data_IF_441264474480
#
_entry.id   IF_441264474480
#
_cell.length_a   1.000
_cell.length_b   1.000
_cell.length_c   1.000
_cell.angle_alpha   90.00
_cell.angle_beta   90.00
_cell.angle_gamma   90.00
#
_symmetry.space_group_name_H-M   'P 1'
#
loop_
_entity.id
_entity.type
_entity.pdbx_description
1 polymer ?
#
# COMPACT_ATOMS: atom_id res chain seq x y z
N UNK A 1 13.46 12.55 7.94
CA UNK A 1 13.33 10.83 7.49
C UNK A 1 15.13 10.59 7.12
N UNK A 2 15.62 9.74 7.39
CA UNK A 2 17.17 9.24 6.22
C UNK A 2 16.34 8.57 5.32
N UNK A 3 17.57 8.86 4.71
CA UNK A 3 17.55 7.81 3.23
C UNK A 3 17.11 6.33 3.41
N UNK A 4 18.25 6.09 4.81
CA UNK A 4 18.13 4.17 4.87
C UNK A 4 16.31 4.07 5.46
N UNK A 5 16.00 4.77 6.54
CA UNK A 5 14.51 5.03 7.14
C UNK A 5 13.46 4.75 6.00
N UNK A 6 14.16 5.70 4.76
CA UNK A 6 12.68 5.88 3.42
C UNK A 6 12.46 4.85 2.85
N UNK A 7 13.92 4.00 2.30
CA UNK A 7 14.17 2.99 1.94
C UNK A 7 13.57 1.57 2.72
N UNK A 8 13.87 1.57 3.64
CA UNK A 8 12.86 0.32 4.82
C UNK A 8 11.86 0.56 4.26
N UNK A 9 10.97 2.04 5.05
CA UNK A 9 9.59 1.99 4.53
C UNK A 9 8.88 1.46 2.73
N UNK A 10 9.72 1.60 2.15
CA UNK A 10 9.84 1.44 0.41
C UNK A 10 9.48 0.46 0.05
N UNK A 11 10.36 -0.51 1.13
CA UNK A 11 10.72 -1.97 0.59
C UNK A 11 9.71 -3.17 1.63
N UNK A 12 8.99 -2.23 2.53
CA UNK A 12 7.81 -2.83 3.06
C UNK A 12 6.84 -2.79 2.62
N UNK A 13 6.35 -1.43 2.23
CA UNK A 13 5.45 -1.03 0.82
C UNK A 13 5.11 -1.69 -0.08
N UNK A 14 6.07 -1.83 -0.86
CA UNK A 14 5.91 -3.03 -2.10
C UNK A 14 5.73 -4.17 -1.84
N UNK A 15 6.87 -4.80 -0.72
CA UNK A 15 6.10 -6.28 -0.32
C UNK A 15 4.75 -6.32 0.08
N UNK A 16 4.00 -5.02 0.64
CA UNK A 16 2.31 -5.28 1.02
C UNK A 16 1.50 -5.28 -0.18
N UNK A 17 2.14 -4.81 -1.48
CA UNK A 17 1.86 -4.66 -2.98
C UNK A 17 1.58 -5.69 -3.36
N UNK A 18 2.79 -6.87 -3.23
CA UNK A 18 3.17 -7.47 -4.08
C UNK A 18 2.00 -8.86 -3.24
N UNK A 19 1.73 -8.58 -2.12
CA UNK A 19 0.72 -9.69 -1.40
C UNK A 19 -0.81 -9.52 -2.11
N UNK A 20 -1.01 -8.36 -2.17
CA UNK A 20 -2.24 -8.24 -2.96
C UNK A 20 -2.15 -8.63 -4.19
N UNK A 21 -1.46 -7.88 -5.08
CA UNK A 21 -1.03 -8.27 -6.21
C UNK A 21 -0.76 -9.88 -6.68
N UNK A 22 -0.24 -10.62 -5.87
CA UNK A 22 -0.28 -12.50 -5.79
C UNK A 22 -1.87 -12.90 -5.99
N UNK A 23 -2.41 -12.27 -5.54
CA UNK A 23 -4.18 -12.43 -6.00
C UNK A 23 -4.60 -12.45 -7.35
N UNK A 24 -4.21 -11.51 -7.89
CA UNK A 24 -4.20 -11.99 -9.49
C UNK A 24 -3.30 -12.53 -10.24
N UNK A 25 -2.33 -13.10 -9.79
CA UNK A 25 -1.24 -14.17 -10.20
C UNK A 25 -2.22 -15.62 -9.89
N UNK A 26 -2.89 -15.59 -8.86
CA UNK A 26 -3.34 -17.05 -7.88
C UNK A 26 -5.20 -17.39 -9.17
N UNK A 27 -5.42 -15.55 -9.39
CA UNK A 27 -6.98 -16.13 -10.86
C UNK A 27 -6.49 -16.33 -12.19
N UNK A 28 -5.12 -15.78 -12.22
CA UNK A 28 -4.85 -16.32 -13.58
C UNK A 28 -4.22 -17.77 -13.42
N UNK A 29 -3.84 -18.55 -12.53
CA UNK A 29 -3.28 -19.79 -12.47
C UNK A 29 -3.99 -21.03 -12.20
N UNK A 30 -5.54 -20.69 -12.07
CA UNK A 30 -6.28 -21.56 -11.82
C UNK A 30 -6.32 -22.50 -13.70
N UNK A 31 -5.50 -21.30 -14.26
CA UNK A 31 -4.96 -22.53 -15.38
C UNK A 31 -3.63 -22.08 -15.51
N UNK A 32 -3.29 -23.52 -15.18
CA UNK A 32 -1.74 -23.51 -15.36
C UNK A 32 -0.39 -23.11 -13.77
N UNK A 33 0.35 -24.13 -13.79
CA UNK A 33 1.25 -23.81 -13.05
C UNK A 33 2.53 -22.80 -13.51
N UNK A 34 2.64 -22.04 -12.75
CA UNK A 34 3.64 -20.47 -13.48
C UNK A 34 4.62 -20.64 -12.36
N UNK A 35 5.95 -20.19 -12.33
CA UNK A 35 6.78 -20.27 -11.95
C UNK A 35 7.14 -18.85 -11.66
N UNK A 36 7.95 -18.54 -10.11
CA UNK A 36 7.80 -17.50 -9.46
C UNK A 36 8.33 -16.16 -9.96
N UNK A 37 9.07 -16.47 -11.31
CA UNK A 37 9.39 -15.34 -12.26
C UNK A 37 8.63 -14.35 -13.04
N UNK A 38 7.30 -15.10 -13.15
CA UNK A 38 5.95 -14.25 -14.06
C UNK A 38 5.36 -13.31 -12.65
N UNK A 39 5.35 -13.88 -11.49
CA UNK A 39 4.71 -12.83 -10.67
C UNK A 39 5.70 -11.80 -10.39
N UNK A 40 7.05 -11.84 -10.48
CA UNK A 40 7.66 -10.25 -10.13
C UNK A 40 7.74 -9.71 -11.93
N UNK A 41 7.90 -10.28 -12.28
CA UNK A 41 7.38 -9.66 -13.97
C UNK A 41 5.71 -8.84 -13.96
N UNK A 42 4.97 -9.67 -13.72
CA UNK A 42 3.25 -9.20 -13.57
C UNK A 42 3.40 -7.75 -12.63
N UNK A 43 4.02 -8.17 -11.17
CA UNK A 43 4.68 -7.13 -10.15
C UNK A 43 4.84 -5.55 -10.88
N UNK A 44 6.08 -5.91 -11.99
CA UNK A 44 6.86 -4.59 -12.89
C UNK A 44 5.52 -4.15 -13.93
N UNK A 45 5.07 -4.84 -14.58
CA UNK A 45 4.05 -4.56 -15.37
C UNK A 45 2.68 -3.60 -15.00
N UNK A 46 2.26 -4.35 -13.35
CA UNK A 46 1.43 -3.93 -12.96
C UNK A 46 1.47 -2.57 -12.08
N UNK A 47 2.42 -1.80 -12.50
CA UNK A 47 2.58 -0.23 -12.18
C UNK A 47 2.12 0.81 -13.01
N UNK A 48 1.39 0.42 -14.61
CA UNK A 48 0.82 0.97 -15.36
C UNK A 48 -0.70 1.10 -15.11
N UNK A 49 -1.05 0.35 -14.78
CA UNK A 49 -2.64 0.20 -14.48
C UNK A 49 -3.76 -1.25 -13.71
N UNK A 50 -4.07 -1.55 -13.28
CA UNK A 50 -4.91 -2.78 -12.72
C UNK A 50 -6.00 -2.97 -13.49
N UNK A 51 -6.18 -3.87 -13.84
CA UNK A 51 -7.77 -4.60 -14.59
C UNK A 51 -8.35 -4.25 -13.45
N UNK A 52 -9.96 -3.57 -14.31
CA UNK A 52 -11.28 -3.79 -13.81
C UNK A 52 -11.68 -5.18 -13.03
N UNK A 53 -11.50 -6.42 -13.75
CA UNK A 53 -11.66 -7.24 -13.49
C UNK A 53 -10.76 -7.88 -11.79
N UNK A 54 -9.22 -7.56 -11.69
CA UNK A 54 -8.42 -7.75 -10.60
C UNK A 54 -9.16 -6.81 -9.92
N UNK A 55 -9.14 -5.40 -9.72
CA UNK A 55 -10.00 -4.37 -9.02
C UNK A 55 -11.36 -5.36 -8.34
N UNK A 56 -12.06 -5.57 -9.10
CA UNK A 56 -13.64 -5.85 -8.67
C UNK A 56 -13.37 -8.01 -7.93
N UNK A 57 -12.27 -8.63 -8.10
CA UNK A 57 -11.85 -9.67 -7.21
C UNK A 57 -11.35 -9.34 -6.20
N UNK A 58 -10.66 -8.13 -5.80
CA UNK A 58 -10.24 -8.08 -4.70
C UNK A 58 -11.30 -7.52 -3.37
N UNK A 59 -11.11 -7.96 -2.00
CA UNK A 59 -12.56 -6.98 -1.17
C UNK A 59 -11.60 -5.65 -0.64
N UNK A 60 -12.96 -5.14 -0.56
CA UNK A 60 -12.98 -3.41 -0.05
C UNK A 60 -11.90 -2.89 0.65
N UNK A 61 -11.79 -3.31 1.51
CA UNK A 61 -10.30 -3.26 2.51
C UNK A 61 -9.32 -3.80 1.82
N UNK A 62 -9.23 -4.39 1.26
CA UNK A 62 -7.61 -4.54 -0.56
C UNK A 62 -6.94 -3.18 -0.64
N UNK A 63 -8.92 -3.35 -1.90
CA UNK A 63 -8.82 -1.86 -2.75
C UNK A 63 -8.49 -0.95 -2.37
N UNK A 64 -8.74 -0.59 -1.07
CA UNK A 64 -8.50 0.84 0.09
C UNK A 64 -6.84 0.72 -0.17
N UNK A 65 -7.00 -0.69 1.03
CA UNK A 65 -4.82 -0.30 1.22
C UNK A 65 -4.12 -0.52 0.27
N UNK A 66 -4.46 -0.96 -0.85
CA UNK A 66 -3.69 -0.97 -2.01
C UNK A 66 -3.62 0.59 -2.39
N UNK A 67 -5.00 1.20 -2.39
CA UNK A 67 -4.57 2.67 -2.78
C UNK A 67 -4.27 3.18 -2.15
N UNK A 68 -4.03 2.87 -0.16
CA UNK A 68 -3.16 3.26 0.44
C UNK A 68 -1.49 3.65 0.14
N UNK A 69 -1.77 2.52 -0.07
CA UNK A 69 -0.02 2.03 -0.26
C UNK A 69 0.51 2.88 -1.75
N UNK A 70 -0.06 2.46 -2.78
CA UNK A 70 0.19 3.74 -3.73
C UNK A 70 0.21 4.97 -3.36
N UNK A 71 -0.38 5.84 -2.36
CA UNK A 71 -0.20 7.06 -1.63
C UNK A 71 1.02 7.01 -1.44
N UNK A 72 1.08 6.06 -0.67
CA UNK A 72 2.27 6.17 0.94
C UNK A 72 3.60 6.10 -0.35
N UNK A 73 3.88 5.35 -1.32
CA UNK A 73 4.44 5.56 -2.19
C UNK A 73 4.63 6.54 -2.91
N UNK A 74 3.88 7.44 -3.37
CA UNK A 74 4.03 8.54 -3.76
C UNK A 74 4.18 9.76 -2.89
N UNK A 75 4.03 9.62 -1.41
CA UNK A 75 4.52 10.08 -0.65
C UNK A 75 5.67 10.41 -0.20
N UNK A 76 6.45 8.82 0.08
CA UNK A 76 7.78 9.02 0.05
C UNK A 76 8.75 9.84 -1.51
N UNK A 77 8.37 9.69 -2.27
CA UNK A 77 8.83 10.84 -3.24
C UNK A 77 8.26 12.12 -3.04
N UNK A 78 7.54 12.28 -2.09
CA UNK A 78 7.54 13.91 -2.35
C UNK A 78 7.58 14.52 -1.11
N UNK A 79 8.23 13.50 -0.20
CA UNK A 79 8.79 14.07 1.13
C UNK A 79 7.74 14.55 2.45
N UNK A 80 6.04 13.87 1.92
CA UNK A 80 5.01 13.94 2.94
C UNK A 80 5.09 12.73 3.72
N UNK A 81 5.90 11.86 3.26
CA UNK A 81 5.79 10.23 4.29
C UNK A 81 5.86 10.54 5.99
N UNK A 82 5.27 9.73 6.54
CA UNK A 82 4.98 9.98 8.01
C UNK A 82 4.15 11.33 8.61
N UNK A 83 3.85 12.21 7.65
CA UNK A 83 3.23 13.55 8.08
C UNK A 83 1.60 12.94 7.90
N UNK A 84 0.68 13.38 8.76
CA UNK A 84 -1.00 13.04 9.06
C UNK A 84 -1.66 14.13 7.70
N UNK A 85 -2.20 13.21 7.32
CA UNK A 85 -2.79 14.62 5.99
C UNK A 85 -4.11 15.36 6.47
N UNK A 86 -4.77 14.94 8.07
CA UNK A 86 -5.76 15.72 8.41
C UNK A 86 -5.22 16.80 9.30
N UNK A 87 -4.23 16.41 9.99
CA UNK A 87 -3.54 17.88 11.00
C UNK A 87 -2.34 18.30 10.53
N UNK A 88 -1.62 17.96 9.46
CA UNK A 88 -0.17 17.96 9.65
C UNK A 88 0.69 17.75 10.28
N UNK A 89 0.74 16.84 11.73
CA UNK A 89 1.36 16.34 12.19
C UNK A 89 2.18 15.34 11.86
N UNK A 90 3.12 15.30 12.64
CA UNK A 90 3.81 14.19 12.53
C UNK A 90 3.35 12.45 12.92
N UNK A 91 3.24 11.44 12.09
CA UNK A 91 2.45 10.28 12.33
C UNK A 91 3.87 9.62 13.45
N UNK A 92 3.28 8.59 14.48
CA UNK A 92 4.38 8.25 15.28
C UNK A 92 5.17 7.37 14.58
N UNK A 93 6.54 6.74 14.90
CA UNK A 93 6.71 6.03 14.40
C UNK A 93 6.40 4.88 14.34
N UNK A 94 5.68 4.20 15.44
CA UNK A 94 5.62 2.66 15.59
C UNK A 94 4.62 2.35 14.85
N UNK A 95 3.64 3.88 14.80
CA UNK A 95 2.58 3.36 14.23
C UNK A 95 2.84 3.12 12.53
N UNK A 96 3.63 3.81 12.41
CA UNK A 96 4.33 3.76 10.43
C UNK A 96 5.23 2.19 10.90
N UNK A 97 5.53 1.71 11.64
CA UNK A 97 6.24 0.90 11.50
C UNK A 97 4.91 -0.14 11.58
N UNK A 98 3.79 -0.22 12.31
CA UNK A 98 2.52 -1.30 12.07
C UNK A 98 1.90 -1.43 10.95
N UNK A 99 1.56 0.21 10.36
CA UNK A 99 0.82 0.34 9.23
C UNK A 99 1.23 1.38 8.18
N UNK A 100 2.52 1.44 7.54
CA UNK A 100 3.32 2.14 6.85
C UNK A 100 2.28 2.91 5.87
N UNK A 101 1.14 1.93 5.37
CA UNK A 101 0.23 3.03 4.40
C UNK A 101 -0.36 4.09 5.15
N UNK A 102 -0.72 4.13 6.51
CA UNK A 102 -1.51 4.97 7.02
C UNK A 102 -1.54 6.40 6.74
N UNK A 103 -2.38 7.49 5.91
CA UNK A 103 -2.74 8.18 5.71
C UNK A 103 -2.97 9.24 7.31
N UNK A 104 -2.85 8.72 8.46
CA UNK A 104 -3.38 9.77 9.45
C UNK A 104 -2.41 9.14 10.79
N UNK A 105 -2.57 10.01 11.85
CA UNK A 105 -2.09 10.31 13.00
C UNK A 105 -3.26 9.41 13.27
N UNK A 106 -2.80 8.29 14.91
CA UNK A 106 -3.19 7.43 15.73
C UNK A 106 -5.19 8.18 16.12
N UNK A 107 -4.99 9.66 16.90
CA UNK A 107 -6.33 10.54 17.11
C UNK A 107 -6.95 11.00 15.64
N UNK A 108 -6.47 11.21 14.74
CA UNK A 108 -6.96 11.93 13.51
C UNK A 108 -8.05 10.18 12.83
N UNK A 109 -7.13 8.73 12.48
CA UNK A 109 -7.67 7.79 12.64
C UNK A 109 -9.05 7.66 13.23
N UNK A 110 -8.75 8.11 14.67
CA UNK A 110 -10.26 7.46 15.62
C UNK A 110 -11.57 8.30 14.97
N UNK A 111 -10.67 9.60 15.15
CA UNK A 111 -11.85 10.83 14.45
C UNK A 111 -12.95 10.27 13.79
N UNK A 112 -11.93 9.94 12.61
CA UNK A 112 -12.39 9.64 11.06
C UNK A 112 -13.38 7.68 11.65
N UNK A 113 -13.25 7.34 11.95
CA UNK A 113 -13.83 6.11 13.00
C UNK A 113 -14.86 5.81 13.60
N UNK A 114 -15.28 7.23 14.40
CA UNK A 114 -16.28 7.61 15.04
C UNK A 114 -17.14 8.84 14.06
N UNK A 115 -17.01 9.09 12.96
CA UNK A 115 -17.47 10.08 11.82
C UNK A 115 -17.12 11.35 12.40
N UNK A 116 -16.28 12.00 12.92
CA UNK A 116 -16.67 13.12 13.99
C UNK A 116 -15.12 13.79 12.38
N UNK A 117 -15.54 13.65 11.34
CA UNK A 117 -14.08 14.29 9.93
C UNK A 117 -14.82 15.05 9.02
#
# INVERSE_FOLDING_TARGET
MTKKEKHAYQKTLQAQKEKIVRKLSQLNSESKEVETDIAQDVVDKAESSYTKEFLLSLSNAERQQLALIDDALRRLKTKEFGICQMCAKVIGKKRLAALPWTPYCIDCQQKKEEGKV
#
